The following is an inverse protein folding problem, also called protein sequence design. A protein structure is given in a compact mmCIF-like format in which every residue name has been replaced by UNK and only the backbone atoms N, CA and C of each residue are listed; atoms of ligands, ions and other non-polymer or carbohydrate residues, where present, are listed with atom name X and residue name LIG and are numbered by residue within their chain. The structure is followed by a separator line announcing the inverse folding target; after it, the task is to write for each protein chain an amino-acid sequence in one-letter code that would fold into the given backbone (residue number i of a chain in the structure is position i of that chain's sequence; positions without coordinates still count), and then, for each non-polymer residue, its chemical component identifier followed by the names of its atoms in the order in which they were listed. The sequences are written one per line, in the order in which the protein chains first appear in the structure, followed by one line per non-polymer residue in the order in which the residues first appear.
data_IF_836821465299
#
_entry.id   IF_836821465299
#
_cell.length_a   1.000
_cell.length_b   1.000
_cell.length_c   1.000
_cell.angle_alpha   90.00
_cell.angle_beta   90.00
_cell.angle_gamma   90.00
#
_symmetry.space_group_name_H-M   'P 1'
#
loop_
_entity.id
_entity.type
_entity.pdbx_description
1 polymer ?
#
# COMPACT_ATOMS: atom_id res chain seq x y z
N UNK A 1 29.57 -9.85 -21.42
CA UNK A 1 29.11 -9.51 -19.97
C UNK A 1 28.30 -10.59 -19.44
N UNK A 2 28.24 -10.62 -17.78
CA UNK A 2 27.17 -11.48 -16.96
C UNK A 2 26.56 -10.23 -16.34
N UNK A 3 24.97 -10.47 -17.45
CA UNK A 3 24.00 -9.57 -16.81
C UNK A 3 23.99 -9.79 -15.28
N UNK A 4 23.86 -8.82 -14.66
CA UNK A 4 23.13 -8.86 -12.69
C UNK A 4 22.50 -9.74 -13.18
N UNK A 5 22.16 -11.28 -12.40
CA UNK A 5 21.09 -12.13 -12.13
C UNK A 5 20.22 -11.33 -11.31
N UNK A 6 18.45 -10.89 -11.90
CA UNK A 6 17.60 -10.54 -10.83
C UNK A 6 17.16 -11.18 -10.05
N UNK A 7 16.46 -11.24 -8.94
CA UNK A 7 16.14 -12.27 -7.43
C UNK A 7 15.12 -12.21 -7.96
N UNK A 8 14.44 -13.35 -7.47
CA UNK A 8 13.13 -13.86 -7.07
C UNK A 8 12.48 -12.99 -6.38
N UNK A 9 11.43 -12.08 -6.42
CA UNK A 9 10.52 -10.93 -5.58
C UNK A 9 11.49 -9.83 -5.76
N UNK A 10 12.45 -9.31 -6.84
CA UNK A 10 12.87 -8.32 -7.25
C UNK A 10 11.21 -7.66 -8.16
N UNK A 11 11.59 -6.02 -7.80
CA UNK A 11 10.70 -5.48 -8.67
C UNK A 11 11.34 -4.99 -9.63
N UNK A 12 10.62 -4.91 -11.17
CA UNK A 12 11.74 -4.77 -12.10
C UNK A 12 10.36 -4.01 -13.44
N UNK A 13 11.09 -3.60 -14.68
CA UNK A 13 10.69 -2.31 -15.31
C UNK A 13 10.70 -3.60 -16.47
N UNK A 14 10.06 -4.19 -17.48
CA UNK A 14 10.07 -4.87 -18.46
C UNK A 14 9.00 -4.52 -19.69
N UNK A 15 9.97 -4.70 -21.22
CA UNK A 15 8.91 -4.50 -22.00
C UNK A 15 8.05 -5.49 -22.78
N UNK A 16 6.89 -5.80 -22.64
CA UNK A 16 6.12 -6.53 -23.62
C UNK A 16 5.30 -5.77 -24.40
N UNK A 17 5.07 -6.84 -25.54
CA UNK A 17 4.21 -6.43 -26.53
C UNK A 17 4.70 -4.64 -27.30
N UNK A 18 5.95 -4.25 -27.12
CA UNK A 18 6.45 -2.93 -27.52
C UNK A 18 6.41 -2.06 -26.20
N UNK A 19 5.51 -1.94 -24.97
CA UNK A 19 4.93 -1.52 -23.93
C UNK A 19 6.08 -1.68 -22.72
N UNK A 20 6.43 -0.63 -22.32
CA UNK A 20 7.19 -0.74 -21.01
C UNK A 20 6.33 -0.98 -19.73
N UNK A 21 6.40 -2.07 -18.73
CA UNK A 21 5.27 -2.29 -17.55
C UNK A 21 6.06 -2.57 -16.52
N UNK A 22 5.45 -2.49 -15.84
CA UNK A 22 5.87 -2.84 -14.09
C UNK A 22 5.61 -4.17 -13.70
N UNK A 23 6.48 -4.52 -12.94
CA UNK A 23 6.04 -6.22 -12.34
C UNK A 23 7.11 -6.67 -11.54
N UNK A 24 7.14 -7.46 -10.79
CA UNK A 24 7.86 -8.01 -9.62
C UNK A 24 8.15 -9.87 -10.29
N UNK A 25 9.34 -10.20 -10.21
CA UNK A 25 10.08 -11.76 -10.80
C UNK A 25 9.20 -12.73 -10.05
N UNK A 26 8.78 -13.83 -10.66
CA UNK A 26 8.14 -14.85 -9.62
C UNK A 26 9.38 -16.12 -9.25
N UNK A 27 9.68 -15.90 -10.85
CA UNK A 27 10.83 -16.93 -11.24
C UNK A 27 11.80 -17.03 -12.07
N UNK A 28 12.89 -17.61 -12.18
CA UNK A 28 13.92 -17.72 -13.78
C UNK A 28 13.76 -19.07 -13.94
N UNK A 29 14.16 -19.38 -15.18
CA UNK A 29 14.64 -20.77 -15.52
C UNK A 29 16.24 -20.58 -16.11
N UNK A 30 17.06 -20.96 -15.61
CA UNK A 30 18.46 -20.60 -16.78
C UNK A 30 18.82 -21.86 -17.59
N UNK A 31 18.69 -21.38 -18.81
CA UNK A 31 19.21 -22.75 -19.56
C UNK A 31 20.56 -22.18 -20.36
N UNK A 32 20.99 -23.39 -20.98
CA UNK A 32 22.54 -22.92 -21.75
C UNK A 32 22.77 -21.84 -22.32
N UNK A 33 21.80 -21.68 -23.00
CA UNK A 33 22.02 -19.96 -23.98
C UNK A 33 20.75 -19.02 -23.67
N UNK A 34 19.75 -19.14 -23.22
CA UNK A 34 19.16 -17.90 -22.17
C UNK A 34 18.68 -18.33 -20.62
N UNK A 35 18.53 -16.87 -20.18
CA UNK A 35 18.24 -16.52 -18.88
C UNK A 35 16.67 -16.65 -19.08
N UNK A 36 15.62 -16.61 -18.85
CA UNK A 36 14.18 -16.55 -18.95
C UNK A 36 13.40 -16.35 -17.45
N UNK A 37 12.93 -15.23 -17.75
CA UNK A 37 12.29 -14.47 -16.23
C UNK A 37 10.50 -14.70 -16.45
N UNK A 38 10.70 -15.46 -15.25
CA UNK A 38 8.96 -15.22 -15.20
C UNK A 38 8.62 -13.99 -14.61
N UNK A 39 7.62 -13.17 -14.78
CA UNK A 39 7.07 -11.80 -14.27
C UNK A 39 5.74 -11.92 -14.19
N UNK A 40 5.52 -11.67 -13.09
CA UNK A 40 4.11 -10.77 -12.73
C UNK A 40 4.00 -9.31 -13.03
N UNK A 41 3.10 -9.46 -14.09
CA UNK A 41 2.51 -8.03 -14.87
C UNK A 41 1.50 -6.98 -13.82
N UNK A 42 2.35 -5.55 -13.61
CA UNK A 42 1.61 -5.75 -12.50
C UNK A 42 -0.01 -4.74 -13.44
N UNK A 43 0.36 -4.35 -14.55
CA UNK A 43 -0.32 -3.68 -15.24
C UNK A 43 -2.10 -4.36 -15.59
N UNK A 44 -1.68 -5.94 -16.12
CA UNK A 44 -2.46 -6.77 -16.36
C UNK A 44 -2.79 -8.05 -15.09
N UNK A 45 -2.15 -8.07 -14.57
CA UNK A 45 -1.46 -8.61 -13.01
C UNK A 45 -1.68 -10.30 -13.39
N UNK A 46 -1.08 -10.37 -14.66
CA UNK A 46 -0.88 -12.07 -15.58
C UNK A 46 0.67 -12.12 -15.55
N UNK A 47 1.12 -13.63 -15.37
CA UNK A 47 2.16 -13.52 -15.55
C UNK A 47 2.66 -13.79 -17.28
N UNK A 48 4.39 -13.82 -17.28
CA UNK A 48 4.84 -12.79 -18.60
C UNK A 48 5.99 -13.91 -18.56
N UNK A 49 5.93 -13.82 -19.25
CA UNK A 49 7.76 -15.28 -19.73
C UNK A 49 8.57 -14.31 -20.55
N UNK A 50 10.07 -13.81 -20.33
CA UNK A 50 10.49 -12.53 -21.50
C UNK A 50 12.15 -13.35 -21.25
N UNK A 51 12.81 -12.85 -21.83
CA UNK A 51 14.47 -13.45 -21.70
C UNK A 51 15.41 -12.28 -22.06
N UNK A 52 14.77 -10.69 -22.33
CA UNK A 52 15.23 -9.82 -22.87
C UNK A 52 14.32 -8.53 -22.16
N UNK A 53 15.12 -7.48 -22.35
CA UNK A 53 14.57 -6.07 -21.77
C UNK A 53 13.96 -5.90 -20.22
N UNK A 54 14.78 -6.94 -19.30
CA UNK A 54 13.87 -6.90 -18.01
C UNK A 54 15.07 -6.29 -17.28
N UNK A 55 14.49 -5.19 -16.76
CA UNK A 55 15.33 -3.69 -16.01
C UNK A 55 15.28 -3.81 -14.72
N UNK A 56 16.07 -3.79 -13.94
CA UNK A 56 15.95 -3.39 -12.31
C UNK A 56 14.97 -2.30 -11.87
N UNK A 57 14.05 -1.94 -11.02
CA UNK A 57 12.80 -1.24 -10.90
C UNK A 57 13.93 -0.03 -10.22
N UNK A 58 14.06 1.31 -10.55
CA UNK A 58 14.66 2.32 -10.41
C UNK A 58 14.41 3.69 -10.36
N UNK A 59 14.42 4.60 -10.10
CA UNK A 59 13.74 5.95 -10.45
C UNK A 59 13.85 6.26 -11.57
N UNK A 60 14.98 5.93 -12.60
CA UNK A 60 15.48 5.92 -13.74
C UNK A 60 14.16 5.03 -14.79
N UNK A 61 14.84 3.84 -14.38
CA UNK A 61 13.88 2.83 -15.33
C UNK A 61 12.61 3.09 -15.09
N UNK A 62 12.03 3.53 -14.22
CA UNK A 62 10.43 3.89 -13.69
C UNK A 62 9.87 4.95 -14.66
N UNK A 63 10.53 5.76 -15.29
CA UNK A 63 10.13 6.67 -16.34
C UNK A 63 9.86 6.47 -17.77
N UNK A 64 10.80 5.19 -17.88
CA UNK A 64 10.06 4.32 -19.29
C UNK A 64 8.27 3.90 -19.57
N UNK A 65 7.89 3.80 -18.52
CA UNK A 65 6.38 3.10 -18.33
C UNK A 65 5.76 4.26 -18.32
N UNK A 66 4.65 4.35 -19.40
CA UNK A 66 3.63 5.16 -19.61
C UNK A 66 2.39 5.30 -18.64
N UNK A 67 2.72 5.93 -17.31
CA UNK A 67 2.31 6.04 -15.97
C UNK A 67 0.75 6.53 -16.15
N UNK A 68 0.24 6.88 -16.74
CA UNK A 68 -1.40 7.64 -17.44
C UNK A 68 -2.41 6.14 -17.61
N UNK A 69 -2.18 4.87 -17.62
CA UNK A 69 -2.85 4.16 -17.19
C UNK A 69 -2.89 3.12 -15.64
N UNK A 70 -3.05 4.53 -14.88
CA UNK A 70 -3.01 3.52 -13.40
C UNK A 70 -4.49 2.44 -13.17
N UNK A 71 -5.07 1.96 -14.23
CA UNK A 71 -5.77 0.88 -13.59
C UNK A 71 -5.26 -0.23 -14.32
N UNK A 72 -4.56 -0.89 -13.03
CA UNK A 72 -3.97 -1.89 -12.26
C UNK A 72 -5.64 -3.35 -11.72
N UNK A 73 -4.89 -4.31 -12.93
CA UNK A 73 -6.48 -5.35 -12.11
C UNK A 73 -5.84 -6.02 -10.84
N UNK A 74 -5.18 -5.35 -10.25
CA UNK A 74 -4.82 -6.26 -8.89
C UNK A 74 -5.82 -6.25 -8.37
N UNK A 75 -6.86 -5.03 -8.16
CA UNK A 75 -8.21 -5.22 -7.36
C UNK A 75 -9.01 -6.04 -8.12
N UNK A 76 -8.84 -6.72 -9.24
CA UNK A 76 -9.73 -7.65 -9.89
C UNK A 76 -8.87 -8.95 -9.35
N UNK A 77 -8.10 -9.18 -8.71
CA UNK A 77 -7.20 -10.31 -8.19
C UNK A 77 -8.34 -11.14 -7.44
N UNK A 78 -8.39 -12.25 -7.65
CA UNK A 78 -9.39 -13.48 -7.08
C UNK A 78 -9.37 -13.97 -5.64
N UNK A 79 -8.32 -13.70 -4.96
CA UNK A 79 -7.54 -13.91 -3.74
C UNK A 79 -8.57 -12.51 -2.81
N UNK A 80 -7.91 -11.72 -3.50
CA UNK A 80 -8.50 -10.29 -2.54
C UNK A 80 -10.61 -10.24 -2.54
N UNK A 81 -10.83 -10.66 -4.28
CA UNK A 81 -12.33 -10.72 -4.58
C UNK A 81 -12.99 -11.77 -3.06
N UNK A 82 -12.53 -12.99 -2.92
CA UNK A 82 -13.01 -14.02 -2.32
C UNK A 82 -12.59 -13.24 -0.88
N UNK A 83 -11.69 -12.68 -0.70
CA UNK A 83 -11.95 -12.23 0.78
C UNK A 83 -12.64 -11.11 1.59
N UNK A 84 -13.15 -10.16 0.09
CA UNK A 84 -13.45 -9.23 0.43
C UNK A 84 -15.28 -9.63 0.84
N UNK A 85 -15.51 -10.49 -0.29
CA UNK A 85 -16.77 -10.99 -0.10
C UNK A 85 -16.85 -11.74 1.10
N UNK A 86 -16.17 -12.29 1.53
CA UNK A 86 -16.14 -13.20 2.63
C UNK A 86 -16.39 -12.19 3.78
N UNK A 87 -15.99 -11.13 3.82
CA UNK A 87 -15.36 -10.26 4.84
C UNK A 87 -16.85 -9.33 4.78
N UNK A 88 -17.53 -9.42 3.99
CA UNK A 88 -18.74 -8.78 3.34
C UNK A 88 -19.98 -9.49 4.39
N UNK A 89 -19.48 -10.76 4.25
CA UNK A 89 -20.94 -11.89 4.66
C UNK A 89 -20.53 -12.24 6.17
N UNK A 90 -19.19 -11.87 6.78
CA UNK A 90 -19.32 -12.25 8.31
C UNK A 90 -19.78 -10.81 8.86
N UNK A 91 -19.69 -9.41 8.13
CA UNK A 91 -20.37 -8.18 8.76
C UNK A 91 -21.78 -8.26 8.76
N UNK A 92 -22.30 -8.90 7.37
CA UNK A 92 -23.84 -9.06 7.76
C UNK A 92 -24.34 -10.08 9.10
N UNK A 93 -23.42 -10.79 9.73
CA UNK A 93 -23.83 -11.47 10.77
C UNK A 93 -23.18 -10.79 12.50
N UNK A 94 -22.60 -9.81 11.95
CA UNK A 94 -22.32 -8.80 13.34
C UNK A 94 -20.44 -9.44 13.76
N UNK A 95 -20.02 -10.09 12.38
CA UNK A 95 -18.70 -10.42 13.16
C UNK A 95 -18.13 -9.44 12.38
N UNK A 96 -16.60 -9.50 13.28
CA UNK A 96 -15.87 -8.75 12.51
C UNK A 96 -14.02 -9.06 12.23
N UNK A 97 -13.16 -9.00 12.02
CA UNK A 97 -12.09 -9.42 11.69
C UNK A 97 -11.18 -9.02 13.07
N UNK A 98 -10.41 -9.86 13.22
CA UNK A 98 -9.09 -9.06 14.67
C UNK A 98 -8.30 -10.14 14.35
N UNK A 99 -6.79 -10.16 13.78
CA UNK A 99 -6.03 -10.39 14.10
C UNK A 99 -4.93 -10.01 15.00
N UNK A 100 -4.86 -10.33 16.60
CA UNK A 100 -4.15 -9.81 17.34
C UNK A 100 -2.57 -10.51 16.48
N UNK A 101 -2.35 -11.02 15.99
CA UNK A 101 -1.28 -11.71 15.93
C UNK A 101 -0.41 -11.37 14.59
N UNK A 102 -1.42 -10.14 13.78
CA UNK A 102 -1.02 -9.47 13.05
C UNK A 102 -2.00 -8.43 12.55
N UNK A 103 -1.67 -7.44 13.69
CA UNK A 103 -2.06 -6.25 13.25
C UNK A 103 -1.41 -5.46 12.38
N UNK A 104 -2.55 -4.36 11.66
CA UNK A 104 -1.29 -3.84 10.57
C UNK A 104 -0.42 -3.33 10.81
N UNK A 105 0.19 -2.63 11.91
CA UNK A 105 1.01 -1.99 12.48
C UNK A 105 1.94 -2.85 11.85
N UNK A 106 2.23 -4.34 12.48
CA UNK A 106 3.15 -5.17 12.33
C UNK A 106 3.11 -5.46 10.40
N UNK A 107 2.12 -5.41 9.96
CA UNK A 107 2.38 -6.13 8.76
C UNK A 107 3.09 -4.71 8.08
N UNK A 108 3.02 -3.59 7.92
CA UNK A 108 3.60 -2.70 8.02
C UNK A 108 5.22 -2.36 7.87
N UNK A 109 5.64 -2.72 8.81
CA UNK A 109 6.95 -2.93 9.40
C UNK A 109 7.36 -4.22 8.82
N UNK A 110 6.54 -5.09 8.67
CA UNK A 110 7.23 -6.30 7.66
C UNK A 110 7.49 -5.99 6.29
N UNK A 111 6.32 -5.52 5.24
CA UNK A 111 6.03 -4.62 3.67
C UNK A 111 7.17 -3.66 3.52
N UNK A 112 7.74 -2.50 4.26
CA UNK A 112 8.44 -1.62 4.63
C UNK A 112 9.77 -2.42 4.48
N UNK A 113 10.49 -3.64 5.06
CA UNK A 113 11.53 -4.26 4.60
C UNK A 113 11.47 -4.84 3.59
N UNK A 114 10.48 -5.46 3.46
CA UNK A 114 10.22 -6.29 1.59
C UNK A 114 10.26 -5.10 0.89
N UNK A 115 9.99 -4.39 0.92
CA UNK A 115 10.43 -2.93 -0.27
C UNK A 115 12.05 -2.88 -0.38
N UNK A 116 12.61 -2.40 0.82
CA UNK A 116 14.07 -2.19 0.88
C UNK A 116 14.76 -3.31 0.46
N UNK A 117 14.66 -4.45 0.76
CA UNK A 117 15.47 -5.98 0.77
C UNK A 117 14.84 -6.24 -0.72
N UNK A 118 13.90 -5.63 -1.84
CA UNK A 118 13.56 -6.14 -2.77
C UNK A 118 13.97 -4.77 -4.54
N UNK A 119 14.70 -3.83 -3.85
CA UNK A 119 15.31 -2.81 -3.96
C UNK A 119 13.93 -2.00 -5.74
N UNK A 120 12.97 -1.92 -4.57
CA UNK A 120 11.98 -0.95 -5.16
C UNK A 120 12.64 0.93 -5.54
N UNK A 121 12.16 0.89 -6.79
CA UNK A 121 12.39 2.67 -7.18
C UNK A 121 11.92 3.67 -5.81
N UNK A 122 11.45 3.55 -4.82
CA UNK A 122 11.19 4.07 -4.01
C UNK A 122 11.76 4.65 -3.21
N UNK A 123 12.27 6.17 -2.71
CA UNK A 123 12.94 6.67 -1.64
C UNK A 123 12.53 5.71 0.05
N UNK A 124 13.20 5.92 0.75
CA UNK A 124 13.19 5.44 2.07
C UNK A 124 11.34 6.53 2.45
N UNK A 125 12.43 7.90 2.26
CA UNK A 125 11.39 8.88 2.90
C UNK A 125 10.09 9.00 2.11
N UNK A 126 9.83 8.90 0.97
CA UNK A 126 8.11 8.25 -0.06
C UNK A 126 7.24 7.17 0.19
N UNK A 127 8.52 6.14 0.87
CA UNK A 127 7.84 4.71 1.95
C UNK A 127 7.91 5.25 2.85
N UNK A 128 7.96 6.05 4.27
CA UNK A 128 7.88 6.75 4.97
C UNK A 128 6.75 7.47 4.74
N UNK A 129 6.48 8.52 3.96
CA UNK A 129 4.96 9.62 3.62
C UNK A 129 4.41 8.41 3.44
N UNK A 130 4.30 7.60 2.64
CA UNK A 130 3.48 6.91 2.44
C UNK A 130 2.56 6.30 3.32
N UNK A 131 3.52 5.41 4.57
CA UNK A 131 3.12 4.52 5.58
C UNK A 131 2.79 6.00 5.99
N UNK A 132 2.62 6.86 6.62
CA UNK A 132 2.31 8.05 7.48
C UNK A 132 1.02 8.66 6.28
N UNK A 133 0.54 9.26 5.48
CA UNK A 133 -0.51 8.59 4.56
C UNK A 133 -1.88 7.65 5.43
N UNK A 134 -1.41 6.62 5.03
CA UNK A 134 -2.12 5.46 5.27
C UNK A 134 -2.90 5.63 6.55
N UNK A 135 -2.25 6.00 7.66
CA UNK A 135 -2.22 6.44 9.12
C UNK A 135 -3.26 7.07 9.49
N UNK A 136 -3.23 8.20 8.52
CA UNK A 136 -3.86 9.32 8.45
C UNK A 136 -4.90 8.92 7.93
N UNK A 137 -5.56 8.69 7.19
CA UNK A 137 -6.94 7.80 5.85
C UNK A 137 -7.30 6.96 7.44
N UNK A 138 -6.69 6.42 8.18
CA UNK A 138 -7.16 4.95 9.35
C UNK A 138 -7.50 6.28 9.77
N UNK A 139 -6.84 7.38 10.89
CA UNK A 139 -7.43 8.35 11.70
C UNK A 139 -8.63 9.01 11.54
N UNK A 140 -8.82 9.83 9.91
CA UNK A 140 -10.19 10.07 9.24
C UNK A 140 -11.35 8.68 9.16
N UNK A 141 -10.83 7.44 8.91
CA UNK A 141 -12.23 6.63 9.04
C UNK A 141 -12.68 6.71 10.50
N UNK A 142 -11.79 6.65 11.58
CA UNK A 142 -12.54 6.49 12.77
C UNK A 142 -13.00 7.59 13.08
N UNK A 143 -12.74 8.84 12.96
CA UNK A 143 -13.43 9.91 13.71
C UNK A 143 -14.59 9.89 12.95
N UNK A 144 -14.58 9.53 11.51
CA UNK A 144 -16.05 9.40 10.84
C UNK A 144 -17.28 8.48 11.38
N UNK A 145 -16.21 7.31 12.11
CA UNK A 145 -17.07 6.13 12.54
C UNK A 145 -17.84 6.69 13.82
N UNK A 146 -16.68 7.14 14.23
CA UNK A 146 -17.23 8.32 16.04
C UNK A 146 -18.38 8.65 15.89
N UNK A 147 -18.13 9.92 15.29
CA UNK A 147 -19.32 10.77 14.51
C UNK A 147 -20.44 10.14 14.00
N UNK A 148 -20.65 9.28 13.54
CA UNK A 148 -22.27 8.86 13.03
C UNK A 148 -22.71 7.85 14.32
N UNK A 149 -21.89 7.41 15.47
CA UNK A 149 -22.28 6.57 16.90
C UNK A 149 -22.74 7.89 17.59
N UNK A 150 -22.09 8.79 17.49
CA UNK A 150 -22.67 9.71 18.58
C UNK A 150 -23.79 10.78 18.14
N UNK A 151 -24.01 10.93 16.43
CA UNK A 151 -24.90 11.46 15.83
C UNK A 151 -26.01 10.59 15.95
N UNK A 152 -25.84 9.20 16.55
CA UNK A 152 -26.83 7.89 15.98
C UNK A 152 -27.50 8.28 18.11
N UNK A 153 -26.52 8.25 19.12
CA UNK A 153 -26.79 8.41 19.99
C UNK A 153 -27.47 9.82 20.61
N UNK A 154 -27.26 10.89 19.52
CA UNK A 154 -28.00 12.08 19.94
C UNK A 154 -29.60 12.22 19.52
N UNK A 155 -29.94 10.95 18.99
CA UNK A 155 -30.95 11.26 18.78
C UNK A 155 -32.40 10.68 19.80
N UNK A 156 -31.88 10.42 21.19
CA UNK A 156 -32.23 10.26 22.53
C UNK A 156 -32.09 11.09 23.26
N UNK A 157 -31.25 12.31 23.83
CA UNK A 157 -31.54 13.25 24.37
C UNK A 157 -31.20 14.36 23.75
N UNK A 158 -32.29 15.32 24.01
CA UNK A 158 -32.45 16.96 23.95
C UNK A 158 -33.17 17.56 22.57
N UNK A 159 -34.84 17.40 23.34
CA UNK A 159 -35.55 18.67 22.39
C UNK A 159 -34.88 19.81 23.25
N UNK A 160 -34.15 20.63 22.91
CA UNK A 160 -34.00 22.27 22.98
C UNK A 160 -33.38 22.97 21.36
N UNK A 161 -33.89 23.86 22.08
CA UNK A 161 -33.35 24.84 20.65
C UNK A 161 -31.63 24.97 21.08
N UNK A 162 -31.07 25.96 20.09
CA UNK A 162 -30.75 27.21 19.90
C UNK A 162 -29.47 27.24 19.08
N UNK A 163 -29.55 28.62 18.27
CA UNK A 163 -28.96 28.24 16.53
C UNK A 163 -27.35 28.90 16.84
N UNK A 164 -26.65 28.82 15.72
CA UNK A 164 -25.68 29.84 14.96
C UNK A 164 -24.16 29.62 15.27
N UNK A 165 -23.47 29.65 14.17
CA UNK A 165 -22.35 30.28 13.66
C UNK A 165 -20.82 29.89 13.56
N UNK A 166 -20.40 29.65 12.11
CA UNK A 166 -19.07 30.18 11.46
C UNK A 166 -17.96 29.78 11.84
N UNK A 167 -17.51 29.08 10.48
CA UNK A 167 -15.80 28.41 10.14
C UNK A 167 -15.21 29.23 10.47
N UNK A 168 -13.91 28.32 10.56
CA UNK A 168 -12.64 29.07 10.48
C UNK A 168 -11.94 27.84 10.15
N UNK A 169 -10.93 28.16 8.94
CA UNK A 169 -9.89 27.64 8.51
C UNK A 169 -8.61 27.85 9.03
N UNK A 170 -7.56 27.19 9.39
CA UNK A 170 -6.16 27.58 10.12
C UNK A 170 -5.31 26.41 8.66
N UNK A 171 -5.08 27.49 8.09
CA UNK A 171 -3.77 27.15 7.50
C UNK A 171 -2.41 27.55 8.52
N UNK A 172 -1.25 26.21 8.35
CA UNK A 172 -0.26 26.69 9.13
C UNK A 172 1.10 26.45 7.61
N UNK A 173 1.84 27.11 7.37
CA UNK A 173 2.75 26.59 6.97
C UNK A 173 4.45 26.17 6.88
N UNK A 174 4.61 25.62 7.06
CA UNK A 174 6.00 25.09 7.20
C UNK A 174 6.96 24.78 6.12
N UNK A 175 8.03 25.55 5.86
CA UNK A 175 9.14 25.60 5.28
C UNK A 175 10.01 24.81 5.20
N UNK A 176 10.50 23.60 4.50
CA UNK A 176 11.23 22.41 4.94
C UNK A 176 12.81 23.34 3.33
N UNK A 177 13.80 23.53 4.24
CA UNK A 177 14.93 23.48 3.36
C UNK A 177 15.47 22.58 3.11
N UNK A 178 16.22 22.19 1.66
CA UNK A 178 17.08 21.28 1.12
C UNK A 178 18.06 21.29 1.67
N UNK A 179 18.57 19.30 1.93
CA UNK A 179 19.28 18.66 2.00
C UNK A 179 19.98 17.48 1.68
N UNK A 180 20.83 18.14 0.28
CA UNK A 180 21.73 17.13 0.08
C UNK A 180 22.17 15.86 0.62
N UNK A 181 22.19 14.88 1.14
CA UNK A 181 23.30 13.91 1.43
C UNK A 181 22.67 12.81 0.70
N UNK A 182 24.03 11.84 0.02
CA UNK A 182 23.76 10.50 -0.32
C UNK A 182 24.27 9.39 0.56
N UNK A 183 23.98 8.33 0.07
CA UNK A 183 23.80 6.75 0.52
C UNK A 183 24.81 6.74 1.51
N UNK A 184 24.72 6.07 2.15
CA UNK A 184 24.86 4.32 2.96
C UNK A 184 24.58 3.98 4.07
N UNK A 185 23.95 4.87 4.84
CA UNK A 185 23.56 4.73 6.24
C UNK A 185 21.97 4.73 5.99
N UNK A 186 21.16 4.79 5.11
CA UNK A 186 19.88 4.44 5.51
C UNK A 186 19.12 3.15 5.82
N UNK A 187 19.52 2.00 5.45
CA UNK A 187 19.11 0.71 5.92
C UNK A 187 18.42 0.96 6.91
N UNK A 188 19.66 1.28 8.31
CA UNK A 188 19.73 0.77 9.66
C UNK A 188 18.45 2.06 10.28
N UNK A 189 18.58 2.83 9.63
CA UNK A 189 17.98 4.48 9.93
C UNK A 189 16.25 4.25 9.52
N UNK A 190 16.23 3.45 8.25
CA UNK A 190 14.65 3.78 7.99
C UNK A 190 14.01 2.41 8.97
N UNK A 191 14.48 1.20 9.42
CA UNK A 191 13.54 0.60 10.04
C UNK A 191 13.54 0.96 11.48
N UNK A 192 14.94 1.46 12.11
CA UNK A 192 14.58 1.89 13.29
C UNK A 192 13.78 3.10 13.23
N UNK A 193 13.57 4.19 12.18
CA UNK A 193 12.66 5.48 12.27
C UNK A 193 11.26 4.93 12.34
N UNK A 194 10.41 3.99 11.52
CA UNK A 194 9.42 3.20 11.58
C UNK A 194 9.04 2.29 13.07
N UNK A 195 10.16 1.96 13.50
CA UNK A 195 9.90 1.07 14.67
C UNK A 195 9.79 2.29 15.85
N UNK A 196 10.70 3.67 16.10
CA UNK A 196 10.93 4.77 17.07
C UNK A 196 9.42 5.57 16.59
N UNK A 197 8.92 5.51 15.43
CA UNK A 197 7.83 6.33 15.16
C UNK A 197 7.14 6.58 16.46
N UNK A 198 6.62 7.68 17.06
CA UNK A 198 5.58 7.95 18.05
C UNK A 198 4.08 7.93 17.76
N UNK A 199 4.03 7.17 15.81
CA UNK A 199 2.86 6.88 15.37
C UNK A 199 2.34 5.85 15.37
N UNK A 200 2.51 4.80 16.29
CA UNK A 200 1.77 3.64 17.00
C UNK A 200 1.44 4.14 17.73
N UNK A 201 1.08 4.80 18.92
CA UNK A 201 0.66 5.62 19.60
C UNK A 201 -0.74 6.03 19.53
N UNK A 202 -1.60 6.16 18.23
CA UNK A 202 -3.13 6.89 17.92
C UNK A 202 -3.55 6.44 17.34
N UNK A 203 -3.72 4.98 16.88
CA UNK A 203 -4.78 4.26 16.59
C UNK A 203 -5.45 3.51 17.55
N UNK A 204 -6.55 3.35 17.19
CA UNK A 204 -7.69 1.98 17.93
C UNK A 204 -7.11 0.89 17.54
N UNK A 205 -6.45 0.19 19.05
CA UNK A 205 -5.95 -1.28 19.03
C UNK A 205 -6.97 -2.08 18.15
N UNK A 206 -8.04 -1.79 18.45
CA UNK A 206 -9.52 -2.73 17.68
C UNK A 206 -9.44 -2.57 16.53
N UNK A 207 -8.72 -1.17 15.77
CA UNK A 207 -8.47 -1.04 14.61
C UNK A 207 -6.95 -1.47 13.59
N UNK A 208 -6.36 -1.26 14.67
CA UNK A 208 -5.18 -1.86 13.52
C UNK A 208 -5.42 -3.69 13.76
N UNK A 209 -5.74 -4.58 14.82
CA UNK A 209 -6.36 -5.47 14.92
C UNK A 209 -7.00 -5.56 13.45
N UNK A 210 -7.74 -5.09 12.87
CA UNK A 210 -8.45 -5.69 11.35
C UNK A 210 -7.24 -5.93 10.56
N UNK A 211 -6.17 -5.35 10.97
CA UNK A 211 -4.84 -5.64 10.18
C UNK A 211 -5.10 -6.02 8.84
N UNK A 212 -4.74 -7.23 7.94
CA UNK A 212 -4.97 -7.54 6.29
C UNK A 212 -6.17 -6.63 5.61
N UNK A 213 -7.27 -6.80 6.14
CA UNK A 213 -8.44 -6.44 5.91
C UNK A 213 -8.50 -5.16 5.77
N UNK A 214 -8.06 -4.61 7.23
CA UNK A 214 -7.75 -2.91 6.99
C UNK A 214 -6.51 -2.33 5.89
N UNK A 215 -5.44 -3.49 5.99
CA UNK A 215 -4.42 -2.80 4.32
C UNK A 215 -5.53 -2.88 3.23
N UNK A 216 -6.51 -4.00 2.89
CA UNK A 216 -6.69 -3.50 2.08
C UNK A 216 -7.72 -2.73 1.55
N UNK A 217 -8.63 -2.18 2.97
CA UNK A 217 -9.36 -1.23 2.76
C UNK A 217 -8.74 0.56 2.34
N UNK A 218 -8.01 0.10 3.31
CA UNK A 218 -7.32 1.53 3.24
C UNK A 218 -6.76 1.50 1.54
N UNK A 219 -5.78 0.60 0.89
CA UNK A 219 -5.67 0.50 -0.33
C UNK A 219 -6.79 1.26 -1.55
N UNK A 220 -7.92 0.33 -1.03
CA UNK A 220 -9.48 0.86 -2.08
C UNK A 220 -9.61 1.66 -1.50
N UNK A 221 -9.49 2.84 -1.31
CA UNK A 221 -9.95 3.97 -0.37
C UNK A 221 -8.99 4.68 -1.26
N UNK A 222 -7.87 4.42 -0.77
CA UNK A 222 -6.86 5.31 -1.59
C UNK A 222 -6.57 5.40 -3.28
N UNK A 223 -6.87 4.31 -3.85
CA UNK A 223 -6.69 4.34 -5.41
C UNK A 223 -7.85 4.21 -6.07
N UNK A 224 -9.16 4.16 -5.48
CA UNK A 224 -10.33 4.38 -6.16
C UNK A 224 -10.58 6.45 -5.47
N UNK A 225 -10.76 6.35 -4.36
CA UNK A 225 -11.49 8.47 -4.09
C UNK A 225 -10.06 9.10 -4.29
N UNK A 226 -9.30 8.84 -2.88
CA UNK A 226 -8.37 9.70 -2.85
C UNK A 226 -7.27 10.04 -3.98
N UNK A 227 -7.36 9.59 -4.37
CA UNK A 227 -6.08 9.10 -6.08
C UNK A 227 -6.93 10.02 -7.32
N UNK A 228 -8.42 10.04 -7.09
CA UNK A 228 -8.94 10.86 -7.99
C UNK A 228 -8.98 12.81 -7.68
N UNK A 229 -8.87 12.44 -6.64
CA UNK A 229 -8.57 14.15 -6.22
C UNK A 229 -7.68 14.76 -6.21
N UNK A 230 -5.94 13.40 -6.73
CA UNK A 230 -5.02 14.91 -6.59
C UNK A 230 -5.01 15.01 -7.70
N UNK A 231 -4.36 16.02 -7.93
CA UNK A 231 -3.94 16.97 -9.03
C UNK A 231 -2.33 17.14 -9.65
N UNK A 232 -1.73 16.45 -8.57
CA UNK A 232 -0.20 16.22 -8.56
C UNK A 232 0.16 14.66 -9.21
N UNK A 233 0.37 14.87 -10.63
CA UNK A 233 0.81 13.59 -11.14
C UNK A 233 1.64 13.12 -10.62
N UNK A 234 2.94 12.93 -10.47
CA UNK A 234 3.69 12.50 -9.55
C UNK A 234 3.39 11.95 -8.36
N UNK A 235 2.30 12.60 -7.10
CA UNK A 235 2.08 12.20 -5.99
C UNK A 235 1.52 11.03 -6.36
N UNK A 236 -0.12 11.35 -7.13
CA UNK A 236 -0.80 10.12 -7.41
C UNK A 236 0.37 9.15 -7.83
N UNK A 237 1.75 9.02 -9.23
CA UNK A 237 2.02 8.15 -9.35
C UNK A 237 2.65 7.04 -8.08
N UNK A 238 3.24 8.21 -7.06
CA UNK A 238 4.37 7.51 -5.95
C UNK A 238 2.85 6.74 -5.28
N UNK A 239 2.09 7.46 -4.70
CA UNK A 239 0.80 6.70 -4.17
C UNK A 239 0.37 5.49 -4.50
N UNK A 240 0.10 6.05 -5.86
CA UNK A 240 -0.32 4.48 -6.31
C UNK A 240 0.66 2.95 -6.39
N UNK A 241 1.81 3.31 -7.08
CA UNK A 241 2.87 2.76 -7.02
C UNK A 241 2.92 1.60 -5.27
N UNK A 242 2.79 2.82 -4.49
CA UNK A 242 3.12 1.95 -3.05
C UNK A 242 1.55 1.21 -2.75
N UNK A 243 0.89 1.74 -3.11
CA UNK A 243 -0.66 0.98 -2.62
C UNK A 243 -0.15 -0.61 -3.86
N UNK A 244 -0.13 -0.53 -4.96
CA UNK A 244 0.23 -1.79 -5.63
C UNK A 244 0.85 -2.87 -5.20
N UNK A 245 2.34 -2.05 -4.52
CA UNK A 245 3.37 -2.75 -3.72
C UNK A 245 2.51 -3.56 -2.50
N UNK A 246 1.88 -2.96 -2.21
CA UNK A 246 0.76 -3.78 -0.74
C UNK A 246 -0.01 -3.96 -0.78
N UNK A 247 -0.59 -4.04 -1.96
CA UNK A 247 -1.58 -5.50 -2.33
C UNK A 247 -1.01 -6.57 -2.75
N UNK A 248 -0.01 -6.44 -3.72
CA UNK A 248 1.02 -7.40 -3.95
C UNK A 248 1.32 -8.36 -2.78
N UNK A 249 2.28 -7.59 -2.02
CA UNK A 249 2.77 -8.26 -0.92
C UNK A 249 1.61 -8.56 -0.27
N UNK A 250 0.13 -8.11 -0.04
CA UNK A 250 -0.42 -8.72 0.69
C UNK A 250 -1.12 -10.03 0.43
N UNK A 251 -1.48 -10.05 -1.02
CA UNK A 251 -1.86 -11.25 -2.22
C UNK A 251 -1.06 -12.34 -1.58
N UNK A 252 0.25 -12.04 -1.52
CA UNK A 252 1.49 -13.35 -1.59
C UNK A 252 1.42 -13.47 -0.03
N UNK A 253 1.31 -12.73 1.06
CA UNK A 253 0.99 -13.53 2.47
C UNK A 253 0.20 -13.53 2.88
N UNK A 254 -0.80 -13.69 1.44
CA UNK A 254 -2.48 -13.86 2.55
C UNK A 254 -2.71 -15.35 3.39
N UNK A 255 -2.10 -16.10 3.03
CA UNK A 255 -1.65 -17.32 4.03
C UNK A 255 -1.59 -17.48 5.33
N UNK A 256 -0.63 -16.06 5.44
CA UNK A 256 0.18 -15.86 6.82
C UNK A 256 -0.57 -14.99 7.55
N UNK A 257 -1.65 -13.41 6.79
CA UNK A 257 -2.01 -12.56 7.34
C UNK A 257 -3.56 -12.87 7.83
N UNK A 258 -4.04 -13.60 6.77
CA UNK A 258 -5.41 -14.14 6.31
C UNK A 258 -5.83 -15.20 7.08
N UNK A 259 -6.65 -15.59 7.95
CA UNK A 259 -7.19 -16.90 8.50
C UNK A 259 -9.13 -16.53 8.65
N UNK A 260 -9.87 -17.34 7.86
CA UNK A 260 -11.12 -17.79 8.34
C UNK A 260 -11.96 -17.44 9.90
N UNK A 261 -11.13 -18.02 10.69
CA UNK A 261 -11.22 -18.12 12.01
C UNK A 261 -10.75 -17.16 13.01
N UNK A 262 -10.30 -15.85 12.17
CA UNK A 262 -10.00 -14.80 13.07
C UNK A 262 -11.23 -13.83 13.25
N UNK A 263 -12.51 -14.34 12.73
CA UNK A 263 -13.56 -13.52 12.90
C UNK A 263 -14.32 -14.01 14.21
N UNK A 264 -14.26 -12.24 15.10
CA UNK A 264 -15.08 -12.46 16.26
C UNK A 264 -16.30 -11.74 16.60
#
# INVERSE_FOLDING_TARGET
MVLPKIEVNQYVVFKNNEEWQEGRILDYTNTKQKLIYKILSFKYYTEVELHDHVLVSSSENIKKISKYNLESEILNNTVIKDIIQYDSVQKSKGLRYSSKEYPLSKIIVKFSRHLVDNKIHLSGDEINMSIEGIYDIIREMEYNVSNKNISNKDNVFNKDNVSNKDIVYSKDNVPYKNLDIYNKDVDSNLVNNINKSTFRQNIDPNIDEEGFILGLKVCYLTMKYFLKHETSLDVKNTVYSFCLYFLDYLIINSEIYYTKTEYI
#
